data_IF_941631978973
#
_entry.id   IF_941631978973
#
_cell.length_a   1.000
_cell.length_b   1.000
_cell.length_c   1.000
_cell.angle_alpha   90.00
_cell.angle_beta   90.00
_cell.angle_gamma   90.00
#
_symmetry.space_group_name_H-M   'P 1'
#
loop_
_entity.id
_entity.type
_entity.pdbx_description
1 polymer ?
#
# COMPACT_ATOMS: atom_id res chain seq x y z
N UNK A 1 -8.07 -31.75 -4.18
CA UNK A 1 -7.69 -30.41 -3.53
C UNK A 1 -5.87 -29.78 -3.58
N UNK A 2 -5.29 -31.18 -4.12
CA UNK A 2 -4.13 -30.63 -5.21
C UNK A 2 -3.54 -29.52 -5.68
N UNK A 3 -5.09 -29.40 -6.58
CA UNK A 3 -4.72 -28.47 -7.82
C UNK A 3 -5.17 -27.35 -8.27
N UNK A 4 -5.82 -26.60 -6.51
CA UNK A 4 -6.38 -25.43 -6.36
C UNK A 4 -4.59 -24.63 -5.57
N UNK A 5 -3.90 -25.38 -4.72
CA UNK A 5 -2.35 -24.69 -3.92
C UNK A 5 -1.68 -24.85 -5.04
N UNK A 6 -1.39 -25.42 -6.05
CA UNK A 6 -0.50 -25.58 -7.37
C UNK A 6 -0.52 -23.94 -7.63
N UNK A 7 -1.90 -23.66 -8.00
CA UNK A 7 -2.41 -22.42 -8.73
C UNK A 7 -2.23 -21.39 -7.79
N UNK A 8 -2.40 -21.30 -6.85
CA UNK A 8 -2.05 -20.42 -6.08
C UNK A 8 -0.36 -19.97 -5.58
N UNK A 9 -0.04 -21.32 -5.54
CA UNK A 9 1.40 -20.75 -5.28
C UNK A 9 1.96 -20.32 -6.70
N UNK A 10 1.83 -20.46 -7.89
CA UNK A 10 2.68 -19.92 -9.06
C UNK A 10 1.46 -18.54 -9.30
N UNK A 11 0.11 -18.32 -8.88
CA UNK A 11 0.01 -17.04 -8.53
C UNK A 11 1.10 -16.12 -7.29
N UNK A 12 1.20 -16.82 -6.67
CA UNK A 12 2.16 -15.89 -5.55
C UNK A 12 3.47 -16.13 -6.22
N UNK A 13 4.42 -16.67 -7.10
CA UNK A 13 5.36 -16.70 -7.92
C UNK A 13 5.45 -15.74 -8.78
N UNK A 14 4.31 -15.70 -9.52
CA UNK A 14 4.37 -14.72 -10.18
C UNK A 14 4.10 -13.08 -9.65
N UNK A 15 3.79 -12.82 -8.75
CA UNK A 15 3.49 -11.76 -7.84
C UNK A 15 4.68 -11.10 -7.27
N UNK A 16 5.37 -12.74 -6.66
CA UNK A 16 6.80 -12.07 -6.18
C UNK A 16 8.23 -11.69 -7.09
N UNK A 17 7.69 -11.94 -8.54
CA UNK A 17 8.63 -11.87 -9.27
C UNK A 17 8.42 -10.64 -9.75
N UNK A 18 6.96 -10.11 -9.77
CA UNK A 18 7.10 -8.69 -10.22
C UNK A 18 7.46 -7.56 -9.75
N UNK A 19 7.58 -7.72 -8.11
CA UNK A 19 8.56 -6.89 -7.66
C UNK A 19 9.54 -6.99 -7.20
N UNK A 20 10.59 -7.52 -8.17
CA UNK A 20 12.05 -7.74 -8.57
C UNK A 20 12.58 -6.11 -8.88
N UNK A 21 11.83 -5.34 -9.62
CA UNK A 21 12.00 -4.20 -10.47
C UNK A 21 11.90 -2.64 -9.86
N UNK A 22 11.97 -3.22 -8.49
CA UNK A 22 11.42 -1.70 -7.70
C UNK A 22 12.80 -1.03 -7.40
N UNK A 23 13.62 -1.37 -8.31
CA UNK A 23 15.28 -0.52 -8.23
C UNK A 23 16.32 0.10 -9.47
N UNK A 24 14.81 -0.36 -10.48
CA UNK A 24 15.52 0.09 -12.04
C UNK A 24 14.69 0.62 -12.64
N UNK A 25 13.84 1.61 -12.21
CA UNK A 25 12.90 2.73 -13.35
C UNK A 25 14.28 3.93 -12.73
N UNK A 26 14.62 4.24 -11.77
CA UNK A 26 15.31 5.20 -11.43
C UNK A 26 16.87 5.95 -11.89
N UNK A 27 17.62 4.94 -12.89
CA UNK A 27 18.39 5.71 -13.70
C UNK A 27 17.57 6.87 -14.61
N UNK A 28 16.61 6.77 -15.41
CA UNK A 28 16.39 8.02 -16.16
C UNK A 28 15.89 9.21 -14.99
N UNK A 29 15.42 8.68 -14.00
CA UNK A 29 14.71 9.87 -12.60
C UNK A 29 15.83 10.58 -11.59
N UNK A 30 17.23 9.35 -11.51
CA UNK A 30 18.30 10.06 -10.81
C UNK A 30 18.85 11.11 -11.56
N UNK A 31 18.78 10.89 -12.92
CA UNK A 31 19.54 12.12 -13.68
C UNK A 31 18.40 13.65 -13.63
N UNK A 32 17.22 13.44 -14.35
CA UNK A 32 16.12 14.74 -13.97
C UNK A 32 16.03 15.30 -12.52
N UNK A 33 16.09 14.28 -11.02
CA UNK A 33 16.16 14.90 -10.25
C UNK A 33 17.60 15.25 -9.76
N UNK A 34 18.33 15.08 -9.59
CA UNK A 34 19.84 15.76 -9.56
C UNK A 34 20.23 17.36 -10.52
N UNK A 35 19.10 17.67 -11.36
CA UNK A 35 18.84 18.67 -11.76
C UNK A 35 17.82 19.83 -10.80
N UNK A 36 18.19 21.25 -10.99
CA UNK A 36 17.40 22.34 -9.85
C UNK A 36 15.85 22.54 -10.53
N UNK A 37 15.20 22.16 -11.71
CA UNK A 37 14.35 21.52 -11.53
C UNK A 37 13.79 20.46 -11.34
N UNK A 38 14.70 19.46 -11.22
CA UNK A 38 14.42 17.76 -10.45
C UNK A 38 14.43 17.50 -9.13
N UNK A 39 15.13 18.73 -8.11
CA UNK A 39 14.59 18.79 -7.12
C UNK A 39 13.27 18.65 -6.72
N UNK A 40 12.64 20.01 -7.35
CA UNK A 40 11.23 20.42 -7.09
C UNK A 40 10.59 18.92 -7.47
N UNK A 41 10.63 18.13 -8.60
CA UNK A 41 9.81 17.20 -8.85
C UNK A 41 9.83 15.81 -7.76
N UNK A 42 11.39 16.10 -7.09
CA UNK A 42 11.49 15.22 -6.22
C UNK A 42 10.66 14.77 -4.94
N UNK A 43 10.91 17.08 -4.19
CA UNK A 43 9.70 16.49 -3.26
C UNK A 43 8.11 16.80 -3.45
N UNK A 44 7.79 16.79 -4.70
CA UNK A 44 6.76 16.28 -5.10
C UNK A 44 6.28 15.09 -4.99
N UNK A 45 6.95 14.12 -5.42
CA UNK A 45 6.92 12.54 -5.43
C UNK A 45 7.06 12.20 -3.95
N UNK A 46 7.73 12.78 -2.85
CA UNK A 46 8.06 12.64 -1.90
C UNK A 46 6.69 13.03 -0.88
N UNK A 47 5.75 13.77 -1.21
CA UNK A 47 5.24 14.63 -0.76
C UNK A 47 3.87 13.39 -1.36
N UNK A 48 3.63 13.48 -2.65
CA UNK A 48 3.18 12.40 -3.13
C UNK A 48 3.01 10.77 -2.55
N UNK A 49 4.02 10.69 -2.22
CA UNK A 49 4.24 9.20 -1.41
C UNK A 49 3.79 9.02 -0.06
N UNK A 50 4.03 10.09 0.48
CA UNK A 50 2.74 10.47 2.24
C UNK A 50 1.65 10.84 1.63
N UNK A 51 1.33 11.49 0.78
CA UNK A 51 -0.16 11.54 0.57
C UNK A 51 -1.02 10.29 0.62
N UNK A 52 -0.28 9.48 -0.04
CA UNK A 52 -1.15 8.09 -1.07
C UNK A 52 -0.82 7.35 0.06
N UNK A 53 -0.03 7.52 1.25
CA UNK A 53 0.27 6.53 2.40
C UNK A 53 -1.05 6.80 3.30
N UNK A 54 -0.97 8.16 3.53
CA UNK A 54 -1.80 8.69 4.57
C UNK A 54 -3.07 7.75 4.69
N UNK A 55 -4.02 7.47 3.55
CA UNK A 55 -5.19 6.48 2.66
C UNK A 55 -5.43 5.33 3.39
N UNK A 56 -4.32 4.01 3.23
CA UNK A 56 -4.76 3.26 4.27
C UNK A 56 -4.97 3.37 5.63
N UNK A 57 -3.82 4.34 6.41
CA UNK A 57 -4.04 4.02 8.09
C UNK A 57 -5.53 5.19 7.94
N UNK A 58 -6.50 6.10 7.36
CA UNK A 58 -7.17 6.25 8.08
C UNK A 58 -8.41 5.42 7.54
N UNK A 59 -8.30 4.37 6.80
CA UNK A 59 -8.86 3.32 5.84
C UNK A 59 -9.20 2.19 7.41
N UNK A 60 -8.25 1.68 7.94
CA UNK A 60 -7.95 0.72 8.98
C UNK A 60 -8.67 1.60 10.44
N UNK A 61 -8.00 2.35 10.72
CA UNK A 61 -8.85 3.45 11.55
C UNK A 61 -10.15 3.21 11.88
N UNK A 62 -10.93 3.89 10.47
CA UNK A 62 -12.45 3.67 9.93
C UNK A 62 -13.04 2.44 10.34
N UNK A 63 -12.79 1.32 10.17
CA UNK A 63 -12.85 0.05 9.51
C UNK A 63 -12.35 -0.50 11.66
N UNK A 64 -11.42 -0.16 12.31
CA UNK A 64 -11.38 -1.19 13.40
C UNK A 64 -12.50 -0.08 14.21
N UNK A 65 -12.82 1.38 14.36
CA UNK A 65 -13.58 2.44 14.65
C UNK A 65 -15.00 1.75 14.63
N UNK A 66 -15.71 1.90 13.68
CA UNK A 66 -16.77 1.00 13.05
C UNK A 66 -17.58 -0.51 14.26
N UNK A 67 -16.04 -1.28 14.06
CA UNK A 67 -16.26 -2.73 14.33
C UNK A 67 -15.84 -2.64 16.14
N UNK A 68 -15.25 -1.97 16.66
CA UNK A 68 -15.07 -1.38 18.08
C UNK A 68 -16.91 -1.14 18.77
N UNK A 69 -17.31 0.45 17.88
CA UNK A 69 -18.93 1.07 18.18
C UNK A 69 -19.80 -0.42 17.89
N UNK A 70 -19.50 -1.15 17.16
CA UNK A 70 -20.88 -2.46 16.64
C UNK A 70 -20.70 -3.28 18.13
N UNK A 71 -19.62 -3.76 18.18
CA UNK A 71 -19.56 -4.87 19.37
C UNK A 71 -19.93 -3.97 20.64
N UNK A 72 -19.27 -2.41 20.96
CA UNK A 72 -19.78 -1.94 22.03
C UNK A 72 -21.01 -1.76 22.33
N UNK A 73 -22.20 -1.66 21.28
CA UNK A 73 -23.32 -1.74 21.01
C UNK A 73 -24.00 -2.85 21.44
N UNK A 74 -23.76 -3.71 20.74
CA UNK A 74 -24.53 -5.17 20.84
C UNK A 74 -24.24 -5.17 22.58
N UNK A 75 -23.59 -5.39 23.21
CA UNK A 75 -22.95 -5.52 24.75
C UNK A 75 -23.96 -4.80 25.23
N UNK A 76 -24.95 -3.73 25.02
CA UNK A 76 -25.86 -3.01 25.28
C UNK A 76 -27.85 -3.27 25.09
N UNK A 77 -27.39 -4.33 24.47
CA UNK A 77 -28.92 -4.88 23.98
C UNK A 77 -29.32 -6.09 24.61
N UNK A 78 -28.33 -6.73 25.65
CA UNK A 78 -28.75 -7.43 26.36
C UNK A 78 -28.60 -7.95 27.67
N UNK A 79 -29.84 -6.27 28.10
CA UNK A 79 -30.28 -6.75 29.34
C UNK A 79 -32.19 -6.43 29.67
#
# INVERSE_FOLDING_TARGET
MMICFKKYIVWILVVYVSFTDAYAQCAMCRAVLESEEGQKAAEGINNGIVYLMIIPYILIAGVGYFIYRSKKNSKNTTV
#
